data_IF_731152238030
#
_entry.id   IF_731152238030
#
_cell.length_a   1.000
_cell.length_b   1.000
_cell.length_c   1.000
_cell.angle_alpha   90.00
_cell.angle_beta   90.00
_cell.angle_gamma   90.00
#
_symmetry.space_group_name_H-M   'P 1'
#
loop_
_entity.id
_entity.type
_entity.pdbx_description
1 polymer ?
#
# COMPACT_ATOMS: atom_id res chain seq x y z
N UNK A 1 35.50 26.75 -24.10
CA UNK A 1 35.84 27.36 -23.29
C UNK A 1 35.15 26.35 -22.16
N UNK A 2 35.53 25.79 -21.07
CA UNK A 2 35.22 24.93 -20.25
C UNK A 2 34.94 25.65 -19.62
N UNK A 3 32.96 26.59 -19.39
CA UNK A 3 32.45 27.05 -18.65
C UNK A 3 30.82 26.54 -18.82
N UNK A 4 30.97 25.12 -18.61
CA UNK A 4 29.38 24.23 -18.48
C UNK A 4 29.99 23.39 -17.25
N UNK A 5 30.58 23.99 -15.80
CA UNK A 5 30.55 23.66 -14.87
C UNK A 5 29.41 23.29 -14.06
N UNK A 6 28.84 22.21 -13.94
CA UNK A 6 27.63 21.71 -13.48
C UNK A 6 27.17 22.36 -12.10
N UNK A 7 26.08 23.87 -12.66
CA UNK A 7 25.50 24.25 -11.73
C UNK A 7 25.30 22.80 -10.46
N UNK A 8 26.03 22.64 -9.60
CA UNK A 8 25.72 21.31 -7.69
C UNK A 8 24.42 22.46 -7.68
N UNK A 9 23.60 21.64 -8.13
CA UNK A 9 21.80 22.15 -7.62
C UNK A 9 21.99 22.23 -6.02
N UNK A 10 22.08 23.22 -5.08
CA UNK A 10 22.03 22.95 -3.82
C UNK A 10 20.62 22.18 -3.19
N UNK A 11 21.16 21.73 -2.79
CA UNK A 11 20.30 20.54 -1.55
C UNK A 11 19.20 22.01 -1.01
N UNK A 12 18.11 21.17 -2.07
CA UNK A 12 16.68 22.07 -1.93
C UNK A 12 16.51 21.94 -0.43
N UNK A 13 16.20 23.67 -0.08
CA UNK A 13 15.90 23.65 1.25
C UNK A 13 14.30 23.01 1.68
N UNK A 14 14.21 21.67 1.76
CA UNK A 14 12.50 21.27 1.87
C UNK A 14 11.80 21.89 2.71
N UNK A 15 10.37 22.41 2.33
CA UNK A 15 9.77 23.40 3.03
C UNK A 15 8.97 23.19 3.91
N UNK A 16 8.94 23.20 4.92
CA UNK A 16 8.32 22.86 6.62
C UNK A 16 7.06 22.49 6.29
N UNK A 17 5.99 22.86 5.22
CA UNK A 17 4.74 22.28 5.00
C UNK A 17 5.22 20.98 4.13
N UNK A 18 6.33 20.68 3.58
CA UNK A 18 6.55 19.11 2.72
C UNK A 18 6.71 18.27 3.80
N UNK A 19 7.85 18.92 4.84
CA UNK A 19 8.19 18.08 5.76
C UNK A 19 7.10 17.22 6.44
N UNK A 20 6.26 18.01 7.04
CA UNK A 20 5.43 17.66 7.46
C UNK A 20 4.11 16.29 6.87
N UNK A 21 3.90 17.11 5.62
CA UNK A 21 3.28 15.79 4.85
C UNK A 21 3.86 14.67 4.66
N UNK A 22 5.17 14.70 4.46
CA UNK A 22 5.87 13.54 3.66
C UNK A 22 6.41 12.71 5.16
N UNK A 23 6.73 13.71 6.63
CA UNK A 23 6.82 12.53 7.81
C UNK A 23 5.19 12.38 8.12
N UNK A 24 4.25 12.24 7.86
CA UNK A 24 2.83 11.69 8.18
C UNK A 24 2.48 10.91 7.15
N UNK A 25 3.20 10.94 5.82
CA UNK A 25 3.02 9.67 5.11
C UNK A 25 4.23 8.36 5.09
N UNK A 26 4.90 9.09 5.37
CA UNK A 26 6.25 8.29 6.16
C UNK A 26 5.92 7.31 7.71
N UNK A 27 5.21 7.96 8.47
CA UNK A 27 4.72 7.05 9.25
C UNK A 27 3.36 6.29 8.96
N UNK A 28 2.23 6.57 8.28
CA UNK A 28 1.47 5.95 8.10
C UNK A 28 1.73 4.88 7.02
N UNK A 29 2.98 4.90 6.32
CA UNK A 29 3.15 3.70 5.50
C UNK A 29 3.96 2.95 6.07
N UNK A 30 4.48 3.26 7.59
CA UNK A 30 5.59 2.19 8.38
C UNK A 30 4.68 1.40 8.98
N UNK A 31 3.13 2.22 9.16
CA UNK A 31 2.10 1.14 9.95
C UNK A 31 1.78 0.10 8.62
N UNK A 32 1.29 0.68 7.76
CA UNK A 32 1.12 -0.71 6.74
C UNK A 32 2.28 -1.74 6.48
N UNK A 33 3.46 -0.84 6.43
CA UNK A 33 4.67 -1.90 6.14
C UNK A 33 4.76 -2.77 7.47
N UNK A 34 4.76 -2.68 8.73
CA UNK A 34 4.06 -3.26 9.76
C UNK A 34 3.81 -4.22 9.28
N UNK A 35 2.31 -3.77 9.26
CA UNK A 35 1.21 -4.70 9.02
C UNK A 35 1.23 -5.74 8.13
N UNK A 36 1.71 -5.61 6.75
CA UNK A 36 2.21 -6.03 5.82
C UNK A 36 3.50 -7.48 6.14
N UNK A 37 4.02 -6.82 7.24
CA UNK A 37 5.21 -7.43 7.56
C UNK A 37 5.00 -8.72 8.64
N UNK A 38 4.21 -8.54 8.98
CA UNK A 38 3.45 -9.68 9.77
C UNK A 38 3.53 -11.03 9.14
N UNK A 39 2.79 -10.86 8.05
CA UNK A 39 2.05 -11.93 7.04
C UNK A 39 3.39 -12.29 6.25
N UNK A 40 4.82 -12.30 6.25
CA UNK A 40 5.75 -12.90 5.81
C UNK A 40 5.06 -14.56 5.04
N UNK A 41 5.20 -15.14 3.69
CA UNK A 41 4.96 -16.21 3.07
C UNK A 41 5.58 -17.33 4.23
N UNK A 42 6.44 -16.96 4.60
CA UNK A 42 7.33 -18.03 5.47
C UNK A 42 6.45 -18.30 7.03
N UNK A 43 5.55 -17.31 7.50
CA UNK A 43 4.91 -17.28 8.14
C UNK A 43 3.36 -17.72 8.40
N UNK A 44 2.78 -17.29 6.91
CA UNK A 44 2.07 -18.07 6.70
C UNK A 44 2.01 -19.43 6.45
N UNK A 45 2.68 -19.95 5.85
CA UNK A 45 3.45 -21.15 5.25
C UNK A 45 3.18 -22.06 6.43
N UNK A 46 4.17 -21.50 7.92
CA UNK A 46 3.91 -22.19 9.10
C UNK A 46 2.49 -22.33 9.15
N UNK A 47 2.04 -21.30 9.32
CA UNK A 47 0.58 -21.13 10.08
C UNK A 47 -0.66 -22.61 8.92
N UNK A 48 -0.60 -22.41 7.77
CA UNK A 48 -1.10 -23.32 7.09
C UNK A 48 -0.35 -24.93 7.15
N UNK A 49 0.65 -25.12 7.48
CA UNK A 49 1.43 -26.53 7.88
C UNK A 49 0.50 -26.92 8.89
N UNK A 50 0.74 -25.80 10.41
CA UNK A 50 0.74 -26.05 11.59
C UNK A 50 -1.14 -26.55 12.02
N UNK A 51 -1.62 -25.65 11.01
CA UNK A 51 -3.05 -25.80 11.09
C UNK A 51 -3.85 -26.98 10.15
N UNK A 52 -3.40 -27.27 9.16
CA UNK A 52 -3.90 -27.90 8.50
C UNK A 52 -3.01 -29.00 7.73
N UNK A 53 -1.97 -28.88 7.98
CA UNK A 53 -1.15 -30.29 7.63
C UNK A 53 -0.49 -30.36 5.81
N UNK A 54 -0.62 -29.39 5.56
CA UNK A 54 -0.40 -28.52 3.70
C UNK A 54 1.46 -28.65 3.84
N UNK A 55 1.58 -29.99 2.79
CA UNK A 55 3.15 -29.87 2.37
C UNK A 55 3.41 -28.82 1.86
N UNK A 56 5.11 -28.47 2.05
CA UNK A 56 5.73 -27.49 1.61
C UNK A 56 5.65 -27.07 -0.09
N UNK A 57 5.03 -28.39 -0.55
CA UNK A 57 5.22 -28.21 -2.33
C UNK A 57 4.06 -27.22 -3.05
N UNK A 58 2.49 -27.88 -2.11
CA UNK A 58 1.18 -27.69 -2.12
C UNK A 58 1.25 -25.73 -2.07
N UNK A 59 2.12 -25.60 -0.89
CA UNK A 59 1.78 -24.20 -0.51
C UNK A 59 3.09 -23.44 -1.21
N UNK A 60 4.00 -23.84 -1.88
CA UNK A 60 5.08 -23.50 -3.12
C UNK A 60 4.03 -22.66 -4.78
N UNK A 61 2.88 -23.93 -4.82
CA UNK A 61 2.19 -23.61 -5.89
C UNK A 61 0.91 -22.59 -5.37
N UNK A 62 0.45 -22.21 -4.05
CA UNK A 62 -0.33 -21.67 -3.48
C UNK A 62 0.53 -20.09 -3.48
N UNK A 63 1.59 -19.65 -3.19
CA UNK A 63 2.36 -18.78 -3.26
C UNK A 63 2.57 -18.32 -4.78
N UNK A 64 2.92 -18.90 -5.53
CA UNK A 64 3.10 -18.83 -6.90
C UNK A 64 1.86 -18.22 -7.14
N UNK A 65 1.21 -19.15 -7.24
CA UNK A 65 -0.46 -18.35 -7.72
C UNK A 65 -0.75 -17.26 -6.86
N UNK A 66 -0.32 -16.36 -5.49
CA UNK A 66 -0.89 -15.54 -5.15
C UNK A 66 0.10 -14.15 -5.62
N UNK A 67 1.86 -14.35 -6.07
CA UNK A 67 2.51 -13.54 -6.73
C UNK A 67 1.92 -13.41 -7.98
N UNK A 68 1.43 -14.18 -8.82
CA UNK A 68 0.74 -13.62 -9.89
C UNK A 68 -0.20 -13.05 -10.08
N UNK A 69 -1.34 -13.46 -8.71
CA UNK A 69 -2.50 -12.05 -8.39
C UNK A 69 -1.87 -10.85 -8.00
N UNK A 70 -0.96 -10.78 -7.22
CA UNK A 70 -0.07 -10.14 -6.94
C UNK A 70 0.13 -8.61 -8.28
N UNK A 71 0.89 -9.43 -9.27
CA UNK A 71 1.55 -8.62 -10.46
C UNK A 71 0.43 -7.94 -11.21
N UNK A 72 -0.78 -9.26 -11.25
CA UNK A 72 -1.92 -9.13 -12.10
C UNK A 72 -2.46 -7.59 -11.56
N UNK A 73 -2.64 -7.46 -10.12
CA UNK A 73 -3.22 -6.48 -9.07
C UNK A 73 -2.62 -5.05 -9.43
N UNK A 74 -1.34 -5.04 -9.25
CA UNK A 74 -0.34 -4.16 -10.22
C UNK A 74 -1.06 -3.41 -10.80
N UNK A 75 -1.25 -3.92 -12.37
CA UNK A 75 -1.48 -3.64 -13.30
C UNK A 75 -2.83 -3.11 -13.67
N UNK A 76 -4.29 -3.87 -12.48
CA UNK A 76 -5.28 -3.34 -12.73
C UNK A 76 -5.24 -2.02 -12.04
N UNK A 77 -4.36 -1.45 -10.43
CA UNK A 77 -4.45 -0.90 -9.66
C UNK A 77 -4.15 0.74 -10.66
N UNK A 78 -3.49 0.97 -11.97
CA UNK A 78 -3.60 2.02 -12.32
C UNK A 78 -5.29 1.99 -13.28
N UNK A 79 -5.30 1.19 -13.69
CA UNK A 79 -7.03 1.11 -14.18
C UNK A 79 -7.94 1.62 -13.43
N UNK A 80 -8.29 1.28 -11.97
CA UNK A 80 -8.86 1.12 -11.04
C UNK A 80 -8.84 2.89 -10.42
N UNK A 81 -7.27 3.35 -10.15
CA UNK A 81 -7.06 4.49 -10.21
C UNK A 81 -7.38 5.90 -11.19
N UNK A 82 -7.65 6.08 -12.54
CA UNK A 82 -8.35 6.29 -13.39
C UNK A 82 -9.64 6.53 -12.77
N UNK A 83 -10.28 5.71 -11.97
CA UNK A 83 -12.01 5.44 -12.56
C UNK A 83 -12.00 6.40 -10.89
N UNK A 84 -11.29 5.93 -9.81
CA UNK A 84 -12.24 6.42 -8.36
C UNK A 84 -11.38 6.81 -7.51
N UNK A 85 -9.76 7.56 -8.41
CA UNK A 85 -8.74 8.68 -7.60
C UNK A 85 -7.68 6.99 -7.32
N UNK A 86 -6.37 8.03 -6.90
CA UNK A 86 -5.15 7.09 -6.16
C UNK A 86 -5.94 7.04 -4.66
N UNK A 87 -5.84 7.64 -4.33
CA UNK A 87 -6.56 7.20 -2.06
C UNK A 87 -7.52 6.61 -2.49
N UNK A 88 -8.44 6.45 -2.42
CA UNK A 88 -9.82 5.45 -3.13
C UNK A 88 -9.67 4.11 -3.91
N UNK A 89 -8.76 4.57 -4.55
CA UNK A 89 -8.12 3.09 -4.87
C UNK A 89 -7.20 1.83 -3.70
N UNK A 90 -6.33 3.00 -3.20
CA UNK A 90 -5.57 2.32 -2.59
C UNK A 90 -6.19 1.98 -0.80
N UNK A 91 -7.51 2.95 -0.69
CA UNK A 91 -7.93 2.16 0.87
C UNK A 91 -8.93 1.26 0.50
N UNK A 92 -9.58 1.23 -1.16
CA UNK A 92 -10.96 0.38 -1.13
C UNK A 92 -10.97 -1.20 -1.58
N UNK A 93 -9.48 -1.16 -2.01
CA UNK A 93 -8.60 -2.62 -2.30
C UNK A 93 -8.66 -3.33 -0.99
N UNK A 94 -7.48 -2.11 0.19
CA UNK A 94 -6.88 -2.79 1.04
C UNK A 94 -7.81 -3.35 2.22
N UNK A 95 -8.72 -2.85 2.37
CA UNK A 95 -9.80 -3.32 3.43
C UNK A 95 -10.55 -4.23 3.23
N UNK A 96 -10.92 -4.55 1.97
CA UNK A 96 -11.57 -5.88 1.51
C UNK A 96 -10.24 -7.01 1.72
N UNK A 97 -9.35 -6.53 1.35
CA UNK A 97 -7.67 -7.65 1.31
C UNK A 97 -7.47 -8.19 2.50
N UNK A 98 -7.61 -6.74 3.65
CA UNK A 98 -7.55 -7.39 5.07
C UNK A 98 -8.53 -7.71 5.88
N UNK A 99 -10.23 -7.86 5.44
CA UNK A 99 -10.64 -8.45 5.85
C UNK A 99 -10.09 -10.12 5.22
N UNK A 100 -10.29 -10.51 3.87
CA UNK A 100 -9.77 -11.68 3.94
C UNK A 100 -8.64 -12.58 4.36
N UNK A 101 -7.53 -11.45 4.88
CA UNK A 101 -6.43 -12.24 5.18
C UNK A 101 -7.12 -12.70 6.95
N UNK A 102 -8.10 -11.69 7.43
CA UNK A 102 -8.71 -11.96 9.02
C UNK A 102 -9.62 -13.23 9.22
N UNK A 103 -10.43 -13.42 7.78
CA UNK A 103 -11.36 -14.74 7.49
C UNK A 103 -10.24 -15.83 7.54
N UNK A 104 -9.38 -16.06 6.91
CA UNK A 104 -8.15 -17.08 7.01
C UNK A 104 -8.40 -18.36 7.58
N UNK A 105 -8.05 -17.41 9.36
CA UNK A 105 -8.16 -18.44 10.59
C UNK A 105 -9.34 -18.86 10.92
N UNK A 106 -10.20 -18.36 10.52
CA UNK A 106 -11.35 -17.95 11.40
C UNK A 106 -12.58 -19.88 10.25
N UNK A 107 -11.94 -19.72 9.22
CA UNK A 107 -12.08 -21.04 8.26
C UNK A 107 -11.83 -22.50 9.02
N UNK A 108 -12.51 -23.40 8.99
CA UNK A 108 -11.89 -24.63 9.34
C UNK A 108 -11.92 -25.49 7.50
N UNK A 109 -12.24 -25.12 6.74
CA UNK A 109 -11.73 -25.63 5.11
C UNK A 109 -10.46 -25.49 4.73
N UNK A 110 -9.29 -25.68 4.81
CA UNK A 110 -8.07 -25.61 3.46
C UNK A 110 -8.72 -24.92 1.91
N UNK A 111 -9.49 -25.55 1.84
CA UNK A 111 -9.82 -24.67 0.64
C UNK A 111 -10.74 -23.59 0.76
N UNK A 112 -11.33 -22.85 1.72
CA UNK A 112 -11.72 -21.90 2.18
C UNK A 112 -10.79 -20.80 2.40
N UNK A 113 -9.60 -21.15 3.41
CA UNK A 113 -8.52 -20.76 3.84
C UNK A 113 -7.66 -20.34 2.72
N UNK A 114 -7.16 -21.12 1.72
CA UNK A 114 -6.97 -21.07 0.03
C UNK A 114 -7.49 -19.88 -0.65
N UNK A 115 -8.61 -19.76 -0.88
CA UNK A 115 -9.61 -19.15 -1.30
C UNK A 115 -9.69 -17.57 -0.58
N UNK A 116 -9.69 -17.36 0.42
CA UNK A 116 -9.33 -15.87 1.06
C UNK A 116 -8.04 -15.56 1.19
N UNK A 117 -7.03 -16.43 1.23
CA UNK A 117 -5.61 -15.97 0.55
C UNK A 117 -5.06 -15.27 -0.86
N UNK A 118 -6.24 -16.23 -1.88
CA UNK A 118 -5.64 -15.94 -2.76
C UNK A 118 -6.55 -14.58 -2.97
N UNK A 119 -7.93 -14.13 -2.86
CA UNK A 119 -8.42 -12.84 -3.23
C UNK A 119 -7.64 -12.40 -2.48
N UNK A 120 -6.87 -12.03 -1.57
CA UNK A 120 -6.46 -11.02 -0.49
C UNK A 120 -5.32 -10.67 -1.62
N UNK A 121 -4.83 -11.84 -1.78
CA UNK A 121 -3.37 -11.69 -2.99
C UNK A 121 -4.00 -10.43 -4.44
N UNK A 122 -4.89 -10.86 -5.01
CA UNK A 122 -5.64 -10.09 -5.87
C UNK A 122 -5.94 -8.74 -6.09
N UNK A 123 -6.12 -8.08 -4.68
CA UNK A 123 -6.42 -7.15 -3.67
C UNK A 123 -5.35 -6.09 -3.42
N UNK A 124 -4.22 -7.17 -2.53
CA UNK A 124 -3.32 -6.47 -1.70
C UNK A 124 -2.13 -5.05 -2.26
N UNK A 125 -1.47 -5.81 -3.55
CA UNK A 125 -0.30 -4.98 -4.02
C UNK A 125 -1.25 -3.55 -4.76
N UNK A 126 -1.99 -3.02 -5.55
CA UNK A 126 -2.86 -2.62 -5.70
C UNK A 126 -2.57 -0.60 -4.70
N UNK A 127 -2.19 -1.17 -3.66
CA UNK A 127 -1.99 0.38 -2.77
C UNK A 127 -0.59 0.72 -3.24
N UNK A 128 0.42 0.08 -3.92
CA UNK A 128 1.91 0.40 -3.85
C UNK A 128 1.77 1.22 -5.16
N UNK A 129 1.35 1.22 -6.10
CA UNK A 129 1.66 1.98 -7.51
C UNK A 129 0.95 3.21 -7.09
N UNK A 130 -0.30 2.97 -6.57
CA UNK A 130 -1.01 4.19 -6.21
C UNK A 130 -0.46 5.04 -5.26
N UNK A 131 -0.60 4.42 -3.78
CA UNK A 131 0.49 5.40 -3.22
C UNK A 131 2.11 5.71 -3.22
N UNK A 132 2.50 5.39 -4.04
CA UNK A 132 3.83 5.74 -5.09
C UNK A 132 3.20 6.98 -5.82
N UNK A 133 2.55 7.22 -6.64
CA UNK A 133 2.33 8.58 -7.25
C UNK A 133 1.02 9.62 -6.27
N UNK A 134 0.34 9.14 -5.36
CA UNK A 134 0.32 10.01 -4.09
C UNK A 134 1.32 10.69 -3.41
N UNK A 135 2.27 10.21 -3.25
CA UNK A 135 3.33 10.35 -2.85
C UNK A 135 3.45 11.80 -3.11
N UNK A 136 3.80 11.43 -4.90
CA UNK A 136 4.63 11.93 -5.74
C UNK A 136 3.60 13.41 -5.79
N UNK A 137 2.70 13.37 -6.39
CA UNK A 137 1.61 14.43 -6.67
C UNK A 137 1.49 15.19 -5.53
N UNK A 138 1.67 14.68 -4.05
CA UNK A 138 1.49 15.82 -2.69
C UNK A 138 3.10 16.58 -2.36
N UNK A 139 3.68 16.89 -3.12
CA UNK A 139 5.18 17.48 -2.39
C UNK A 139 5.65 17.66 -3.96
N UNK A 140 6.38 18.86 -4.07
CA UNK A 140 7.14 19.75 -5.00
C UNK A 140 8.00 18.97 -5.78
N UNK A 141 8.33 18.78 -6.99
CA UNK A 141 9.33 18.46 -7.73
C UNK A 141 10.75 17.80 -7.39
N UNK A 142 11.10 18.99 -6.61
CA UNK A 142 12.66 19.07 -5.96
C UNK A 142 12.58 18.47 -5.00
N UNK A 143 11.54 18.00 -3.80
CA UNK A 143 11.72 17.16 -2.80
C UNK A 143 11.18 15.26 -2.78
N UNK A 144 10.41 15.36 -3.97
CA UNK A 144 10.10 14.18 -4.47
C UNK A 144 11.52 12.70 -4.20
N UNK A 145 12.51 13.53 -4.50
CA UNK A 145 13.51 12.23 -4.03
C UNK A 145 13.43 11.56 -2.44
N UNK A 146 13.43 13.23 -2.00
CA UNK A 146 13.44 12.99 -0.68
C UNK A 146 12.23 12.40 0.23
N UNK A 147 11.28 12.59 -0.65
CA UNK A 147 10.18 12.17 -0.13
C UNK A 147 10.03 10.52 0.20
N UNK A 148 10.56 10.15 -1.51
CA UNK A 148 10.50 8.65 -1.26
C UNK A 148 11.64 8.37 -0.52
N UNK A 149 12.95 8.27 -0.67
CA UNK A 149 13.55 8.15 0.58
C UNK A 149 13.58 7.69 1.62
N UNK A 150 12.65 8.95 2.10
CA UNK A 150 12.31 8.69 3.64
C UNK A 150 11.30 7.57 3.77
N UNK A 151 9.86 7.57 3.06
CA UNK A 151 9.14 6.73 3.04
C UNK A 151 9.60 5.45 3.04
N UNK A 152 10.91 5.16 2.00
CA UNK A 152 11.30 3.70 1.91
C UNK A 152 12.13 3.63 2.93
N UNK A 153 12.12 3.77 3.64
CA UNK A 153 13.59 4.06 4.64
C UNK A 153 12.75 3.19 5.90
N UNK A 154 11.70 4.11 6.20
CA UNK A 154 10.53 3.91 7.25
C UNK A 154 9.86 2.13 6.50
N UNK A 155 9.28 2.35 5.59
CA UNK A 155 8.91 1.46 5.09
C UNK A 155 10.18 -0.45 5.20
N UNK A 156 11.27 -0.04 4.66
CA UNK A 156 12.32 -1.22 5.05
C UNK A 156 12.57 -1.72 6.35
N UNK A 157 12.48 -0.36 7.44
CA UNK A 157 12.53 -0.82 8.81
C UNK A 157 11.67 -1.62 9.07
N UNK A 158 10.38 -1.11 9.07
CA UNK A 158 8.78 -1.76 9.67
C UNK A 158 8.59 -3.47 8.98
N UNK A 159 9.15 -3.51 7.77
CA UNK A 159 9.33 -4.89 7.09
C UNK A 159 10.65 -5.62 7.70
N UNK A 160 11.61 -4.76 8.12
CA UNK A 160 12.65 -5.90 8.77
C UNK A 160 12.65 -6.33 9.99
N UNK A 161 12.09 -5.58 10.81
CA UNK A 161 11.52 -6.24 12.44
C UNK A 161 10.40 -7.07 12.54
N UNK A 162 9.21 -6.73 11.43
CA UNK A 162 7.97 -7.28 11.70
C UNK A 162 7.90 -8.55 11.90
N UNK A 163 8.91 -9.82 10.76
CA UNK A 163 8.68 -11.04 11.16
C UNK A 163 8.87 -11.72 12.53
N UNK A 164 10.04 -10.79 13.01
CA UNK A 164 10.29 -11.15 14.23
C UNK A 164 9.44 -11.07 15.86
N UNK A 165 8.84 -9.72 15.53
CA UNK A 165 7.61 -9.80 16.33
C UNK A 165 6.19 -10.62 15.96
N UNK A 166 5.84 -10.80 14.78
CA UNK A 166 5.06 -11.68 14.40
C UNK A 166 5.28 -13.46 15.03
N UNK A 167 6.47 -13.68 15.14
CA UNK A 167 6.83 -15.05 15.20
C UNK A 167 7.05 -14.90 16.90
N UNK A 168 7.04 -14.49 17.55
CA UNK A 168 6.60 -14.18 18.71
C UNK A 168 5.39 -13.72 19.46
N UNK A 169 4.72 -13.54 18.72
CA UNK A 169 3.78 -13.68 18.78
C UNK A 169 2.37 -14.77 18.94
N UNK A 170 2.75 -15.48 17.54
CA UNK A 170 2.73 -16.75 16.93
C UNK A 170 2.66 -17.43 18.35
N UNK A 171 3.96 -17.66 18.99
CA UNK A 171 4.55 -18.21 20.21
C UNK A 171 3.80 -18.15 21.00
N UNK A 172 3.70 -16.70 21.76
CA UNK A 172 3.49 -15.75 23.34
C UNK A 172 1.75 -16.25 23.31
N UNK A 173 1.10 -15.79 21.67
CA UNK A 173 -0.50 -16.04 22.02
C UNK A 173 -1.25 -16.17 21.02
N UNK A 174 -1.65 -16.94 19.89
CA UNK A 174 -1.99 -17.48 19.21
C UNK A 174 -1.03 -17.41 17.42
N UNK A 175 -1.21 -18.94 17.70
CA UNK A 175 -0.70 -18.91 15.64
C UNK A 175 -1.48 -17.97 14.74
N UNK A 176 -2.80 -17.61 14.41
CA UNK A 176 -3.44 -16.54 14.07
C UNK A 176 -3.11 -15.18 14.73
N UNK A 177 -2.78 -14.89 15.42
CA UNK A 177 -2.35 -13.38 15.69
C UNK A 177 -1.82 -12.57 14.95
N UNK A 178 -0.68 -12.98 14.28
CA UNK A 178 -0.06 -11.87 13.02
C UNK A 178 -1.33 -11.20 12.09
N UNK A 179 -2.02 -12.21 11.62
CA UNK A 179 -3.20 -12.09 10.35
C UNK A 179 -3.96 -11.02 11.26
N UNK A 180 -4.46 -11.19 12.15
CA UNK A 180 -5.18 -10.85 12.89
C UNK A 180 -4.65 -9.11 13.33
N UNK A 181 -3.64 -8.94 13.90
CA UNK A 181 -3.24 -7.78 13.92
C UNK A 181 -2.80 -7.26 12.47
N UNK A 182 -2.43 -7.92 11.36
CA UNK A 182 -1.86 -7.39 10.38
C UNK A 182 -2.70 -6.87 9.38
N UNK A 183 -3.82 -7.28 9.35
CA UNK A 183 -5.05 -6.59 9.23
C UNK A 183 -6.20 -5.70 9.70
N UNK A 184 -5.79 -5.96 10.65
CA UNK A 184 -6.10 -4.97 12.16
C UNK A 184 -5.11 -3.10 11.29
N UNK A 185 -4.14 -3.59 11.34
CA UNK A 185 -3.11 -2.46 11.28
C UNK A 185 -3.54 -1.86 9.81
N UNK A 186 -3.21 -2.29 8.64
CA UNK A 186 -3.36 -1.76 7.34
C UNK A 186 -4.92 -1.26 7.50
N UNK A 187 -6.20 -2.12 8.10
CA UNK A 187 -7.53 -1.24 8.09
C UNK A 187 -7.42 -0.13 8.64
N UNK A 188 -6.77 0.27 9.80
CA UNK A 188 -6.44 1.61 10.65
C UNK A 188 -5.25 2.38 10.02
N UNK A 189 -4.39 1.83 9.17
CA UNK A 189 -3.79 2.96 8.50
C UNK A 189 -4.71 3.37 7.37
N UNK A 190 -5.31 3.05 6.32
CA UNK A 190 -6.66 3.20 5.35
C UNK A 190 -7.05 3.91 5.96
N UNK A 191 -7.56 3.90 6.97
CA UNK A 191 -8.88 5.03 7.50
C UNK A 191 -8.41 5.83 8.42
N UNK A 192 -6.98 6.10 8.89
CA UNK A 192 -6.05 7.21 8.64
C UNK A 192 -5.88 7.64 7.32
N UNK A 193 -5.02 7.19 6.85
CA UNK A 193 -4.95 7.55 5.49
C UNK A 193 -6.59 8.35 4.76
N UNK A 194 -6.86 7.70 4.71
CA UNK A 194 -8.63 8.46 4.23
C UNK A 194 -8.78 9.40 4.48
N UNK A 195 -9.29 9.58 6.11
CA UNK A 195 -9.69 10.90 6.87
C UNK A 195 -8.46 11.82 7.08
N UNK A 196 -7.40 11.76 6.58
CA UNK A 196 -6.16 12.82 6.81
C UNK A 196 -6.05 13.09 5.13
N UNK A 197 -6.50 12.58 4.43
CA UNK A 197 -5.93 13.02 3.28
C UNK A 197 -7.11 13.04 1.81
N UNK A 198 -8.27 12.97 2.43
CA UNK A 198 -9.87 12.37 1.24
C UNK A 198 -10.26 14.01 0.69
N UNK A 199 -9.09 15.54 1.48
CA UNK A 199 -9.34 16.36 0.79
C UNK A 199 -8.46 17.09 -0.05
N UNK A 200 -7.66 16.68 -0.24
CA UNK A 200 -6.13 16.86 -1.03
C UNK A 200 -6.20 16.21 -2.40
N UNK A 201 -7.19 16.42 -3.15
CA UNK A 201 -7.17 15.60 -4.36
C UNK A 201 -5.34 16.17 -5.42
N UNK A 202 -4.60 14.98 -5.87
CA UNK A 202 -3.99 14.82 -6.80
C UNK A 202 -3.94 15.91 -7.74
N UNK A 203 -3.55 16.87 -8.67
CA UNK A 203 -4.01 17.52 -9.66
C UNK A 203 -4.45 16.70 -10.77
N UNK A 204 -3.51 15.59 -10.69
CA UNK A 204 -4.08 14.76 -11.92
C UNK A 204 -4.99 14.28 -11.60
N UNK A 205 -5.84 14.45 -10.97
CA UNK A 205 -7.41 14.31 -10.43
C UNK A 205 -8.45 15.13 -10.67
N UNK A 206 -7.72 16.44 -11.14
CA UNK A 206 -8.49 17.96 -11.00
C UNK A 206 -8.81 18.36 -12.36
N UNK A 207 -8.21 17.60 -13.42
CA UNK A 207 -8.18 17.52 -14.97
C UNK A 207 -9.32 17.37 -15.44
N UNK A 208 -10.09 16.26 -14.89
CA UNK A 208 -11.39 15.59 -15.26
C UNK A 208 -12.60 16.60 -14.87
N UNK A 209 -12.35 17.36 -13.79
CA UNK A 209 -13.87 18.02 -14.00
C UNK A 209 -13.72 19.62 -15.25
N UNK A 210 -14.61 19.24 -16.03
CA UNK A 210 -14.76 20.13 -16.83
C UNK A 210 -14.75 21.98 -16.36
N UNK A 211 -13.58 22.31 -16.92
CA UNK A 211 -13.44 23.67 -16.65
C UNK A 211 -14.56 24.34 -16.56
N UNK A 212 -14.83 25.13 -15.68
CA UNK A 212 -16.13 26.57 -15.90
C UNK A 212 -15.29 27.43 -17.04
N UNK A 213 -14.36 27.63 -17.15
CA UNK A 213 -13.80 28.22 -18.05
C UNK A 213 -14.63 27.91 -19.54
N UNK A 214 -14.26 26.59 -19.85
CA UNK A 214 -14.84 25.96 -21.15
C UNK A 214 -16.30 26.43 -21.40
N UNK A 215 -16.90 26.41 -20.39
CA UNK A 215 -18.50 26.86 -20.76
C UNK A 215 -19.12 28.48 -20.93
N UNK A 216 -17.90 29.07 -20.17
CA UNK A 216 -17.71 30.53 -20.68
C UNK A 216 -17.92 30.92 -22.17
N UNK A 217 -16.85 30.09 -22.78
CA UNK A 217 -16.47 30.56 -23.90
C UNK A 217 -17.29 29.71 -25.17
N UNK A 218 -18.18 28.87 -24.73
CA UNK A 218 -19.25 28.27 -25.47
C UNK A 218 -20.87 29.51 -25.69
N UNK A 219 -20.40 30.74 -24.41
CA UNK A 219 -22.26 30.75 -24.77
C UNK A 219 -21.34 32.65 -24.55
N UNK A 220 -20.63 32.96 -24.82
CA UNK A 220 -19.68 34.43 -25.72
C UNK A 220 -19.72 34.15 -27.33
N UNK A 221 -20.31 33.70 -27.99
CA UNK A 221 -20.43 33.09 -29.30
C UNK A 221 -22.06 32.88 -29.77
N UNK A 222 -23.15 33.12 -29.49
CA UNK A 222 -24.23 32.99 -29.80
C UNK A 222 -24.86 34.44 -29.50
#
# INVERSE_FOLDING_TARGET
>A
SPRDAAEAKQPARISPQSKAVVTKLAALSGIDSLGGGFLSDALIAYWFFRRFGIPEASLGLLFFAGHVLNSASYLAAAWLARRIGLLNTMVFTHIPSSLFLMAVPLVSSPASAIAFLLAREALVEMDVPTRQSYVMAVVEPEERTFASGVTNLTRNIARAISPSFAGYLMQSLALATPMFLGGGLKIGYDLLMYRAFRRLKPPEERTTEPSAAATTAAQGKR
#
